data_IF_636477096653
#
_entry.id   IF_636477096653
#
_cell.length_a   1.000
_cell.length_b   1.000
_cell.length_c   1.000
_cell.angle_alpha   90.00
_cell.angle_beta   90.00
_cell.angle_gamma   90.00
#
_symmetry.space_group_name_H-M   'P 1'
#
loop_
_entity.id
_entity.type
_entity.pdbx_description
1 polymer ?
#
# COMPACT_ATOMS: atom_id res chain seq x y z
N UNK A 1 -0.04 11.29 21.39
CA UNK A 1 -1.11 12.30 21.31
C UNK A 1 -2.19 12.38 20.15
N UNK A 2 -2.72 12.32 19.95
CA UNK A 2 -3.23 11.88 18.55
C UNK A 2 -3.94 13.33 18.26
N UNK A 3 -3.21 14.00 17.36
CA UNK A 3 -3.22 14.94 16.88
C UNK A 3 -4.83 14.91 15.28
N UNK A 4 -6.19 15.62 16.16
CA UNK A 4 -7.01 15.88 15.01
C UNK A 4 -6.85 16.83 14.39
N UNK A 5 -6.99 15.95 12.91
CA UNK A 5 -6.39 16.95 11.70
C UNK A 5 -7.74 18.48 11.82
N UNK A 6 -7.27 19.18 11.41
CA UNK A 6 -8.25 20.06 11.85
C UNK A 6 -8.86 20.21 9.92
N UNK A 7 -9.92 20.20 9.93
CA UNK A 7 -10.72 20.17 8.74
C UNK A 7 -10.72 21.42 7.55
N UNK A 8 -9.46 22.29 7.86
CA UNK A 8 -9.46 23.52 7.18
C UNK A 8 -8.17 22.60 6.35
N UNK A 9 -7.48 21.46 6.42
CA UNK A 9 -6.64 20.87 5.96
C UNK A 9 -7.29 19.98 5.03
N UNK A 10 -7.97 19.00 5.38
CA UNK A 10 -8.71 18.74 3.85
C UNK A 10 -9.63 19.51 3.12
N UNK A 11 -9.95 20.47 3.38
CA UNK A 11 -10.21 21.19 2.30
C UNK A 11 -9.62 22.31 1.69
N UNK A 12 -8.68 22.34 2.37
CA UNK A 12 -7.10 22.73 1.37
C UNK A 12 -6.77 21.63 0.36
N UNK A 13 -6.65 21.01 0.89
CA UNK A 13 -6.03 19.67 -0.20
C UNK A 13 -7.00 19.26 -1.38
N UNK A 14 -7.72 19.24 -1.05
CA UNK A 14 -8.90 19.16 -2.12
C UNK A 14 -9.05 19.95 -2.90
N UNK A 15 -9.05 21.41 -3.13
CA UNK A 15 -9.10 22.64 -3.59
C UNK A 15 -7.91 22.97 -4.52
N UNK A 16 -6.36 22.72 -4.67
CA UNK A 16 -5.46 22.65 -4.94
C UNK A 16 -5.44 22.13 -6.21
N UNK A 17 -5.46 22.99 -7.21
CA UNK A 17 -4.96 22.85 -8.45
C UNK A 17 -2.89 22.15 -8.67
N UNK A 18 -2.65 21.09 -8.76
CA UNK A 18 -1.50 20.62 -8.71
C UNK A 18 -0.88 20.43 -10.04
N UNK A 19 -1.77 20.87 -10.79
CA UNK A 19 -1.10 20.93 -12.43
C UNK A 19 0.06 21.70 -12.32
N UNK A 20 -0.16 23.18 -11.60
CA UNK A 20 0.69 24.17 -11.26
C UNK A 20 1.67 23.99 -10.58
N UNK A 21 2.00 23.17 -9.22
CA UNK A 21 2.74 23.23 -8.60
C UNK A 21 3.57 22.10 -9.05
N UNK A 22 3.87 21.50 -10.29
CA UNK A 22 4.83 20.67 -11.26
C UNK A 22 5.68 21.91 -11.99
N UNK A 23 5.15 23.34 -12.28
CA UNK A 23 6.04 24.05 -13.13
C UNK A 23 7.28 25.12 -12.00
N UNK A 24 6.40 25.07 -10.93
CA UNK A 24 7.33 26.15 -10.06
C UNK A 24 8.57 25.82 -8.66
N UNK A 25 8.74 24.73 -8.87
CA UNK A 25 10.22 24.10 -7.93
C UNK A 25 10.70 23.69 -8.67
N UNK A 26 11.71 23.89 -9.25
CA UNK A 26 12.83 22.95 -9.86
C UNK A 26 13.81 21.97 -8.54
N UNK A 27 13.80 23.09 -7.80
CA UNK A 27 15.11 22.18 -6.40
C UNK A 27 14.29 20.91 -5.89
N UNK A 28 12.92 20.25 -5.32
CA UNK A 28 12.54 19.89 -5.02
C UNK A 28 11.70 18.61 -6.02
N UNK A 29 11.73 18.79 -7.17
CA UNK A 29 11.39 17.86 -8.81
C UNK A 29 11.71 16.08 -8.11
N UNK A 30 12.77 15.49 -7.85
CA UNK A 30 13.03 14.16 -7.44
C UNK A 30 12.05 13.73 -6.27
N UNK A 31 12.40 14.33 -5.05
CA UNK A 31 11.19 14.16 -3.74
C UNK A 31 9.82 14.62 -3.97
N UNK A 32 9.22 15.91 -4.66
CA UNK A 32 7.94 15.93 -4.88
C UNK A 32 7.50 14.26 -6.42
N UNK A 33 8.23 14.57 -7.03
CA UNK A 33 8.14 12.97 -8.35
C UNK A 33 7.59 11.81 -7.40
N UNK A 34 8.50 11.54 -6.43
CA UNK A 34 8.60 10.54 -5.88
C UNK A 34 7.44 10.23 -4.57
N UNK A 35 6.54 11.74 -4.10
CA UNK A 35 5.78 11.74 -3.42
C UNK A 35 4.61 12.01 -4.54
N UNK A 36 5.13 11.99 -5.81
CA UNK A 36 3.71 12.21 -6.67
C UNK A 36 3.20 10.54 -7.33
N UNK A 37 4.14 10.17 -7.76
CA UNK A 37 4.60 8.68 -8.22
C UNK A 37 4.25 7.51 -7.75
N UNK A 38 4.23 7.85 -6.18
CA UNK A 38 3.77 6.87 -4.63
C UNK A 38 2.54 7.23 -4.25
N UNK A 39 2.33 8.46 -3.86
CA UNK A 39 1.10 9.35 -3.37
C UNK A 39 0.32 10.40 -4.60
N UNK A 40 -0.15 9.96 -5.61
CA UNK A 40 -0.82 10.74 -6.45
C UNK A 40 -2.03 11.77 -5.74
N UNK A 41 -2.35 12.29 -6.21
CA UNK A 41 -3.55 13.30 -5.33
C UNK A 41 -4.35 12.60 -5.02
N UNK A 42 -4.95 11.71 -6.12
CA UNK A 42 -6.25 10.95 -5.38
C UNK A 42 -6.00 9.61 -4.21
N UNK A 43 -4.72 8.90 -4.27
CA UNK A 43 -3.90 8.76 -2.87
C UNK A 43 -3.81 9.83 -1.52
N UNK A 44 -3.43 10.79 -1.78
CA UNK A 44 -3.29 11.76 -1.02
C UNK A 44 -4.34 12.13 -0.47
N UNK A 45 -5.43 12.67 -1.06
CA UNK A 45 -6.80 13.00 -0.32
C UNK A 45 -7.80 12.01 0.21
N UNK A 46 -7.44 10.57 -0.57
CA UNK A 46 -8.05 9.56 0.28
C UNK A 46 -7.08 9.29 1.49
N UNK A 47 -5.88 9.19 1.87
CA UNK A 47 -4.97 9.32 3.45
C UNK A 47 -5.18 10.43 3.93
N UNK A 48 -5.21 11.84 3.30
CA UNK A 48 -5.99 12.78 4.12
C UNK A 48 -7.34 12.44 4.85
N UNK A 49 -8.12 11.92 3.97
CA UNK A 49 -9.56 11.18 4.38
C UNK A 49 -9.12 10.05 5.35
N UNK A 50 -8.66 9.95 5.64
CA UNK A 50 -8.06 8.42 6.89
C UNK A 50 -8.55 7.38 5.92
N UNK A 51 -8.37 6.82 4.69
CA UNK A 51 -8.56 6.09 3.92
C UNK A 51 -7.29 5.88 2.46
N UNK A 52 -6.99 4.86 2.15
CA UNK A 52 -6.83 4.63 1.08
C UNK A 52 -6.94 3.03 0.72
N UNK A 53 -7.24 3.12 -1.21
CA UNK A 53 -7.72 2.37 -1.80
C UNK A 53 -6.43 2.06 -2.34
N UNK A 54 -6.41 0.82 -2.48
CA UNK A 54 -5.12 0.09 -2.96
C UNK A 54 -6.03 -1.16 -4.10
N UNK A 55 -5.38 -0.85 -5.16
CA UNK A 55 -6.44 -1.69 -6.28
C UNK A 55 -5.13 -2.81 -6.63
N UNK A 56 -5.66 -4.09 -6.76
CA UNK A 56 -5.37 -5.46 -7.03
C UNK A 56 -4.12 -5.25 -7.77
N UNK A 57 -3.80 -4.65 -9.14
CA UNK A 57 -3.14 -4.78 -9.74
C UNK A 57 -1.47 -4.48 -9.29
N UNK A 58 -1.90 -3.34 -8.58
CA UNK A 58 -0.58 -2.54 -7.97
C UNK A 58 -0.23 -3.53 -6.75
N UNK A 59 -1.27 -4.01 -6.12
CA UNK A 59 -0.86 -4.99 -5.25
C UNK A 59 0.23 -6.26 -5.37
N UNK A 60 -0.80 -6.70 -6.83
CA UNK A 60 0.44 -8.10 -7.28
C UNK A 60 1.42 -7.44 -8.17
N UNK A 61 1.75 -6.27 -9.26
CA UNK A 61 2.86 -5.77 -9.25
C UNK A 61 3.84 -5.65 -8.48
N UNK A 62 3.73 -4.77 -7.13
CA UNK A 62 4.68 -4.86 -5.66
C UNK A 62 4.56 -6.39 -5.65
N UNK A 63 3.94 -7.28 -5.50
CA UNK A 63 4.50 -8.72 -5.45
C UNK A 63 5.45 -9.49 -5.98
N UNK A 64 5.18 -9.32 -7.34
CA UNK A 64 5.93 -10.13 -7.82
C UNK A 64 7.22 -9.11 -8.38
N UNK A 65 7.47 -7.98 -7.91
CA UNK A 65 8.39 -7.37 -7.99
C UNK A 65 9.87 -7.56 -6.85
N UNK A 66 9.01 -8.43 -5.72
CA UNK A 66 9.61 -8.53 -4.32
C UNK A 66 9.64 -10.19 -4.31
N UNK A 67 8.94 -11.04 -4.71
CA UNK A 67 9.39 -12.61 -5.22
C UNK A 67 10.56 -12.87 -5.58
N UNK A 68 11.12 -13.65 -4.59
CA UNK A 68 12.70 -13.84 -5.18
C UNK A 68 12.33 -15.02 -5.73
N UNK A 69 13.79 -15.55 -6.57
CA UNK A 69 13.96 -16.98 -7.12
C UNK A 69 13.98 -17.85 -6.38
N UNK A 70 14.76 -17.90 -4.89
CA UNK A 70 14.96 -19.03 -4.27
C UNK A 70 13.98 -19.57 -2.79
N UNK A 71 12.67 -19.17 -3.10
CA UNK A 71 11.75 -20.16 -2.44
C UNK A 71 10.73 -20.94 -3.18
N UNK A 72 10.05 -21.48 -2.64
CA UNK A 72 9.24 -22.43 -3.10
C UNK A 72 7.87 -22.02 -3.70
N UNK A 73 7.52 -20.52 -3.12
CA UNK A 73 6.53 -19.64 -3.95
C UNK A 73 7.52 -18.65 -5.06
N UNK A 74 6.31 -19.03 -6.03
CA UNK A 74 7.19 -18.25 -7.15
C UNK A 74 6.33 -17.12 -7.92
N UNK A 75 5.26 -17.16 -7.34
CA UNK A 75 4.05 -16.39 -8.02
C UNK A 75 2.71 -16.49 -6.98
N UNK A 76 2.67 -15.06 -6.74
CA UNK A 76 1.46 -15.11 -5.86
C UNK A 76 0.70 -13.87 -7.00
N UNK A 77 -0.81 -13.89 -6.64
CA UNK A 77 -1.86 -13.17 -7.74
C UNK A 77 -3.09 -12.93 -6.73
N UNK A 78 -3.38 -11.86 -6.06
CA UNK A 78 -4.16 -11.64 -5.55
C UNK A 78 -5.41 -10.94 -6.30
N UNK A 79 -6.48 -11.93 -5.76
CA UNK A 79 -7.76 -10.73 -6.16
C UNK A 79 -9.18 -10.62 -4.84
N UNK A 80 -9.22 -9.86 -5.26
CA UNK A 80 -10.20 -8.89 -4.31
C UNK A 80 -11.63 -9.19 -4.44
N UNK A 81 -12.89 -9.28 -3.62
CA UNK A 81 -14.25 -9.40 -4.39
C UNK A 81 -14.99 -8.39 -3.41
N UNK A 82 -16.03 -8.16 -3.78
CA UNK A 82 -16.46 -7.40 -2.80
C UNK A 82 -17.53 -7.71 -1.39
N UNK A 83 -17.75 -9.26 -1.27
CA UNK A 83 -18.21 -9.53 -0.01
C UNK A 83 -16.49 -10.03 1.14
N UNK A 84 -16.01 -8.86 0.99
CA UNK A 84 -14.85 -9.10 1.89
C UNK A 84 -13.79 -10.05 1.78
N UNK A 85 -14.15 -11.07 0.35
CA UNK A 85 -13.17 -12.22 0.11
C UNK A 85 -11.90 -11.65 -0.43
N UNK A 86 -10.84 -12.55 -0.30
CA UNK A 86 -9.64 -12.64 -0.72
C UNK A 86 -9.21 -13.37 -1.37
N UNK A 87 -8.93 -13.84 -2.60
CA UNK A 87 -8.43 -14.63 -3.20
C UNK A 87 -6.67 -14.97 -3.69
N UNK A 88 -6.01 -15.96 -3.27
CA UNK A 88 -4.76 -16.13 -3.66
C UNK A 88 -4.52 -17.27 -4.30
N UNK A 89 -3.90 -17.13 -5.54
CA UNK A 89 -3.31 -17.70 -6.61
C UNK A 89 -1.84 -18.35 -5.97
N UNK A 90 -1.10 -18.71 -5.56
CA UNK A 90 -0.19 -18.99 -5.46
C UNK A 90 0.52 -20.16 -6.10
N UNK A 91 1.48 -19.78 -7.28
CA UNK A 91 2.60 -21.16 -7.89
C UNK A 91 3.36 -21.59 -7.43
N UNK A 92 3.97 -22.75 -7.86
CA UNK A 92 5.26 -23.15 -6.69
C UNK A 92 6.10 -23.82 -7.29
N UNK A 93 7.37 -24.50 -6.52
CA UNK A 93 8.37 -25.34 -7.34
C UNK A 93 7.56 -26.55 -7.28
N UNK A 94 7.35 -26.61 -6.28
CA UNK A 94 7.04 -28.49 -5.49
C UNK A 94 5.53 -28.98 -6.66
N UNK A 95 5.62 -30.44 -6.20
CA UNK A 95 4.76 -31.58 -6.50
C UNK A 95 3.29 -30.40 -7.10
N UNK A 96 2.60 -29.78 -6.40
CA UNK A 96 1.56 -29.22 -6.72
C UNK A 96 1.98 -27.45 -7.14
N UNK A 97 1.91 -27.54 -8.69
CA UNK A 97 2.20 -26.44 -9.14
C UNK A 97 1.44 -24.91 -8.87
N UNK A 98 0.13 -25.13 -8.09
CA UNK A 98 -0.87 -24.52 -8.41
C UNK A 98 -1.46 -24.85 -6.74
N UNK A 99 -1.66 -23.81 -6.14
CA UNK A 99 -2.42 -23.92 -4.96
C UNK A 99 -3.08 -22.47 -4.79
N UNK A 100 -4.29 -22.96 -4.93
CA UNK A 100 -5.48 -21.53 -4.72
C UNK A 100 -5.42 -21.65 -2.73
N UNK A 101 -6.20 -20.48 -2.57
CA UNK A 101 -6.19 -20.12 -1.14
C UNK A 101 -7.50 -19.14 -1.27
N UNK A 102 -8.89 -19.06 -0.26
CA UNK A 102 -9.35 -17.82 -0.37
C UNK A 102 -9.64 -17.83 1.36
N UNK A 103 -9.91 -16.15 1.67
CA UNK A 103 -10.43 -16.47 3.08
C UNK A 103 -10.10 -15.07 3.28
N UNK A 104 -9.83 -14.09 4.32
CA UNK A 104 -10.24 -12.91 4.83
C UNK A 104 -8.89 -12.43 5.28
N UNK A 105 -8.93 -11.02 5.08
CA UNK A 105 -7.62 -10.33 5.70
C UNK A 105 -8.49 -9.71 7.57
N UNK A 106 -7.56 -10.71 8.19
CA UNK A 106 -7.90 -10.38 9.86
C UNK A 106 -6.76 -9.09 10.10
N UNK A 107 -6.15 -8.98 10.16
CA UNK A 107 -5.33 -7.75 10.48
C UNK A 107 -4.60 -7.27 9.23
N UNK A 108 -3.81 -6.40 9.27
CA UNK A 108 -2.83 -5.48 9.00
C UNK A 108 -2.82 -4.17 9.40
N UNK A 109 -1.53 -4.24 9.42
CA UNK A 109 -0.49 -2.86 10.24
C UNK A 109 0.10 -2.62 10.00
N UNK A 110 0.65 -1.37 9.93
CA UNK A 110 2.17 -0.39 9.82
C UNK A 110 1.68 0.68 10.86
N UNK A 111 3.03 0.47 11.67
CA UNK A 111 2.79 1.79 12.90
C UNK A 111 4.10 1.69 13.40
N UNK A 112 5.25 2.75 12.46
CA UNK A 112 6.52 2.72 12.95
C UNK A 112 7.44 1.90 12.71
N UNK A 113 7.90 1.05 13.55
CA UNK A 113 8.65 -0.03 12.87
C UNK A 113 8.25 -1.23 12.90
N UNK A 114 6.64 -1.51 13.58
CA UNK A 114 6.02 -2.86 12.84
C UNK A 114 5.38 -2.70 12.01
N UNK A 115 5.38 -3.84 11.12
CA UNK A 115 4.51 -3.94 10.02
C UNK A 115 4.09 -5.09 9.52
N UNK A 116 2.95 -6.00 10.01
CA UNK A 116 2.60 -7.01 9.60
C UNK A 116 1.41 -7.65 8.95
N UNK A 117 0.92 -8.11 8.23
CA UNK A 117 -0.84 -8.64 8.50
C UNK A 117 -0.69 -10.24 7.89
N UNK A 118 -2.11 -10.21 8.87
CA UNK A 118 -2.36 -11.71 8.92
C UNK A 118 -3.85 -12.09 7.83
N UNK A 119 -3.47 -13.28 7.01
CA UNK A 119 -4.67 -13.62 6.31
C UNK A 119 -5.19 -15.06 6.81
N UNK A 120 -6.54 -14.72 7.31
CA UNK A 120 -6.87 -16.31 7.68
C UNK A 120 -7.78 -17.58 6.27
N UNK A 121 -7.15 -17.95 6.03
CA UNK A 121 -7.71 -19.07 4.88
C UNK A 121 -8.81 -19.86 5.50
N UNK A 122 -9.91 -19.79 4.19
CA UNK A 122 -11.36 -20.53 4.63
C UNK A 122 -11.78 -21.45 3.75
N UNK A 123 -11.39 -20.93 2.65
CA UNK A 123 -11.41 -22.11 1.46
C UNK A 123 -9.50 -22.51 0.72
N UNK A 124 -9.79 -23.53 0.19
CA UNK A 124 -8.25 -23.76 -0.16
C UNK A 124 -8.50 -25.46 -1.24
N UNK A 125 -8.17 -24.89 -1.98
CA UNK A 125 -7.86 -26.23 -3.46
C UNK A 125 -6.57 -26.29 -4.45
N UNK A 126 -6.82 -27.73 -4.90
CA UNK A 126 -4.85 -27.82 -5.30
C UNK A 126 -5.98 -27.79 -6.88
N UNK A 127 -6.05 -27.46 -8.03
CA UNK A 127 -6.76 -27.37 -9.28
C UNK A 127 -5.92 -28.61 -9.67
N UNK A 128 -7.30 -29.47 -10.80
CA UNK A 128 -6.69 -30.65 -11.31
C UNK A 128 -6.22 -31.49 -10.58
N UNK A 129 -6.40 -31.28 -9.36
CA UNK A 129 -6.50 -33.05 -8.35
C UNK A 129 -7.31 -33.16 -7.53
N UNK A 130 -8.23 -33.82 -8.58
CA UNK A 130 -9.72 -34.00 -7.33
C UNK A 130 -9.67 -34.74 -6.00
N UNK A 131 -9.12 -36.07 -5.54
CA UNK A 131 -8.68 -36.64 -4.47
C UNK A 131 -8.08 -35.74 -3.73
N UNK A 132 -6.98 -35.25 -3.83
CA UNK A 132 -6.25 -34.39 -3.07
C UNK A 132 -6.47 -32.90 -2.96
N UNK A 133 -7.65 -32.59 -3.40
CA UNK A 133 -7.96 -31.43 -3.42
C UNK A 133 -8.80 -31.11 -2.17
N UNK A 134 -9.49 -32.62 -2.30
CA UNK A 134 -10.63 -33.32 -1.36
C UNK A 134 -10.14 -32.88 0.34
N UNK A 135 -8.87 -33.37 0.39
CA UNK A 135 -8.52 -33.71 1.44
C UNK A 135 -7.86 -32.42 1.83
N UNK A 136 -7.39 -31.84 0.81
CA UNK A 136 -6.62 -30.65 1.23
C UNK A 136 -7.38 -29.06 1.72
N UNK A 137 -8.92 -29.20 1.70
CA UNK A 137 -10.14 -28.46 1.80
C UNK A 137 -10.29 -28.71 3.32
N UNK A 138 -10.04 -29.89 4.28
CA UNK A 138 -10.20 -30.31 5.09
C UNK A 138 -9.16 -30.47 6.27
N UNK A 139 -7.98 -29.83 5.85
CA UNK A 139 -6.62 -29.93 6.97
C UNK A 139 -6.12 -28.68 7.07
N UNK A 140 -5.69 -28.70 8.42
CA UNK A 140 -5.41 -26.89 8.54
C UNK A 140 -4.16 -26.86 7.52
N UNK A 141 -4.23 -25.39 7.15
CA UNK A 141 -2.83 -24.76 6.55
C UNK A 141 -1.74 -25.39 6.74
N UNK A 142 -2.01 -25.20 8.07
CA UNK A 142 -0.33 -25.57 8.71
C UNK A 142 0.05 -27.46 9.02
N UNK A 143 -1.21 -28.20 8.90
CA UNK A 143 -0.53 -29.40 8.40
C UNK A 143 -0.61 -29.53 7.08
N UNK A 144 -0.93 -28.88 5.91
CA UNK A 144 -0.50 -28.55 4.24
C UNK A 144 0.80 -28.71 4.58
N UNK A 145 1.34 -27.54 4.95
CA UNK A 145 2.73 -27.26 5.18
C UNK A 145 3.57 -28.40 5.48
N UNK A 146 3.21 -28.64 6.73
CA UNK A 146 4.11 -30.41 7.06
C UNK A 146 4.28 -31.20 6.19
N UNK A 147 3.34 -31.27 5.29
CA UNK A 147 3.29 -32.33 4.25
C UNK A 147 4.20 -32.11 3.37
N UNK A 148 3.71 -30.91 2.71
CA UNK A 148 4.47 -30.32 1.70
C UNK A 148 6.18 -29.63 1.55
N UNK A 149 6.52 -29.05 3.14
CA UNK A 149 7.32 -28.86 3.46
C UNK A 149 7.03 -27.32 3.56
N UNK A 150 8.16 -26.55 3.54
CA UNK A 150 7.83 -25.07 4.17
C UNK A 150 7.62 -24.61 3.05
N UNK A 151 6.35 -23.62 3.30
CA UNK A 151 6.23 -22.93 1.75
C UNK A 151 6.71 -21.51 1.76
N UNK A 152 8.17 -21.34 1.60
CA UNK A 152 8.78 -20.16 1.70
C UNK A 152 8.60 -19.29 0.54
N UNK A 153 8.75 -17.93 0.73
CA UNK A 153 7.98 -16.52 -0.62
C UNK A 153 8.97 -16.07 -0.63
N UNK A 154 10.18 -15.48 0.59
CA UNK A 154 11.47 -14.77 0.17
C UNK A 154 12.04 -15.14 1.70
N UNK A 155 13.20 -14.74 1.52
CA UNK A 155 14.06 -14.15 2.88
C UNK A 155 13.61 -13.37 3.57
N UNK A 156 13.50 -12.34 2.84
CA UNK A 156 12.83 -10.38 3.07
C UNK A 156 11.56 -10.57 2.96
N UNK A 157 10.61 -11.46 3.04
CA UNK A 157 9.26 -11.45 3.53
C UNK A 157 8.62 -12.99 4.09
N UNK A 158 9.19 -13.34 5.43
CA UNK A 158 8.97 -14.07 6.65
C UNK A 158 7.28 -14.27 6.56
N UNK A 159 7.25 -15.52 6.37
CA UNK A 159 5.76 -16.02 6.47
C UNK A 159 5.64 -17.31 7.49
N UNK A 160 4.75 -16.97 8.28
CA UNK A 160 4.79 -18.27 9.33
C UNK A 160 3.21 -18.51 9.38
N UNK A 161 2.59 -20.06 9.16
CA UNK A 161 1.42 -20.45 9.13
C UNK A 161 1.04 -21.06 10.25
N UNK A 162 -0.04 -20.71 11.14
CA UNK A 162 -0.35 -21.31 12.36
C UNK A 162 -1.74 -21.84 11.97
N UNK A 163 -2.17 -22.83 11.88
CA UNK A 163 -3.97 -23.39 11.82
C UNK A 163 -3.99 -22.70 10.12
N UNK A 164 -5.04 -22.04 10.22
CA UNK A 164 -5.40 -21.54 8.73
C UNK A 164 -5.21 -20.41 8.44
N UNK A 165 -4.45 -19.51 9.67
CA UNK A 165 -3.82 -18.10 9.54
C UNK A 165 -2.36 -18.27 8.85
N UNK A 166 -2.05 -17.30 8.12
CA UNK A 166 -1.09 -16.65 7.37
C UNK A 166 -0.45 -15.05 8.10
N UNK A 167 1.17 -15.62 8.99
CA UNK A 167 1.21 -14.18 9.72
C UNK A 167 2.15 -13.87 8.17
N UNK A 168 2.27 -12.65 7.50
CA UNK A 168 3.35 -12.23 6.88
C UNK A 168 3.80 -11.17 7.74
N UNK A 169 5.28 -10.76 8.05
CA UNK A 169 6.13 -9.94 8.13
C UNK A 169 6.45 -8.60 6.99
N UNK A 170 5.88 -7.42 6.68
CA UNK A 170 6.58 -6.87 5.31
C UNK A 170 7.23 -5.92 5.75
N UNK A 171 7.92 -5.64 7.20
CA UNK A 171 8.82 -5.06 7.28
C UNK A 171 9.87 -4.31 6.41
N UNK A 172 11.42 -5.04 6.24
CA UNK A 172 11.95 -5.19 5.50
C UNK A 172 11.66 -4.71 3.77
N UNK A 173 10.30 -5.35 3.20
CA UNK A 173 9.92 -5.42 1.87
C UNK A 173 9.46 -3.65 2.04
N UNK A 174 8.61 -3.41 3.34
CA UNK A 174 8.36 -1.69 3.27
C UNK A 174 9.40 -0.82 3.26
N UNK A 175 11.02 -1.16 3.90
CA UNK A 175 12.03 -0.33 3.92
C UNK A 175 12.44 -0.46 3.05
N UNK A 176 12.49 -1.66 2.34
CA UNK A 176 13.66 -1.45 0.74
C UNK A 176 12.54 -0.49 -0.06
N UNK A 177 11.40 -0.45 0.12
CA UNK A 177 10.58 0.24 -1.05
C UNK A 177 10.88 1.22 -1.06
N UNK A 178 10.79 2.10 -2.62
CA UNK A 178 10.77 3.66 -2.78
C UNK A 178 9.92 4.32 -1.26
N UNK A 179 8.94 3.94 -0.97
CA UNK A 179 8.52 4.46 -0.12
C UNK A 179 9.38 4.25 1.40
N UNK A 180 10.40 3.21 2.09
CA UNK A 180 10.92 3.20 3.10
C UNK A 180 11.69 4.02 2.51
N UNK A 181 12.70 4.21 1.62
CA UNK A 181 14.17 5.05 0.99
C UNK A 181 13.70 6.04 0.95
N UNK A 182 12.39 6.46 1.22
CA UNK A 182 12.22 8.12 0.57
C UNK A 182 11.84 8.97 2.07
N UNK A 183 12.79 10.21 2.01
CA UNK A 183 12.67 11.28 3.63
C UNK A 183 12.56 12.48 3.03
N UNK A 184 11.68 13.37 4.07
CA UNK A 184 11.30 14.04 3.26
C UNK A 184 11.56 15.24 4.10
N UNK A 185 12.40 16.34 4.52
CA UNK A 185 12.68 17.34 5.44
C UNK A 185 13.76 16.19 6.40
N UNK A 186 13.59 14.96 6.80
CA UNK A 186 14.94 14.67 7.23
C UNK A 186 13.84 13.04 7.82
N UNK A 187 12.28 13.30 7.58
CA UNK A 187 11.85 12.11 8.19
C UNK A 187 11.08 10.76 7.27
N UNK A 188 11.47 9.78 7.26
CA UNK A 188 10.71 9.03 6.41
C UNK A 188 9.66 8.94 6.20
N UNK A 189 8.90 9.12 5.23
CA UNK A 189 7.73 8.90 4.28
C UNK A 189 7.02 7.73 5.14
N UNK A 190 7.33 6.29 5.34
CA UNK A 190 7.02 5.69 6.30
C UNK A 190 6.27 5.62 7.61
N UNK A 191 7.08 6.84 8.54
CA UNK A 191 7.18 7.01 9.72
C UNK A 191 5.58 8.29 9.38
N UNK A 192 5.30 8.57 8.69
CA UNK A 192 4.08 9.33 8.07
C UNK A 192 3.18 8.93 8.18
N UNK A 193 2.72 7.43 7.87
CA UNK A 193 1.62 7.32 7.51
C UNK A 193 1.56 5.59 8.35
N UNK A 194 0.33 5.75 9.40
CA UNK A 194 0.25 4.41 10.46
C UNK A 194 -0.91 3.96 9.46
N UNK A 195 -0.78 2.71 9.17
CA UNK A 195 -2.30 1.30 8.78
C UNK A 195 -2.55 1.25 9.84
N UNK A 196 -4.02 1.45 10.30
CA UNK A 196 -4.30 0.54 11.42
C UNK A 196 -5.61 -1.08 11.29
N UNK A 197 -6.29 -1.14 9.70
CA UNK A 197 -6.96 -1.59 9.23
C UNK A 197 -7.12 -1.57 7.91
N UNK A 198 -7.53 -2.98 7.25
CA UNK A 198 -7.63 -2.97 5.94
C UNK A 198 -9.20 -3.79 5.25
N UNK A 199 -9.81 -3.36 4.87
CA UNK A 199 -11.16 -3.72 4.16
C UNK A 199 -11.17 -4.29 2.77
N UNK A 200 -11.60 -5.44 2.34
CA UNK A 200 -11.32 -6.10 1.71
C UNK A 200 -12.59 -5.86 0.21
N UNK A 201 -12.49 -5.09 -0.43
CA UNK A 201 -13.45 -4.70 -1.79
C UNK A 201 -13.21 -4.97 -3.38
N UNK A 202 -13.86 -4.69 -3.77
CA UNK A 202 -14.42 -5.22 -5.24
C UNK A 202 -12.95 -4.31 -5.65
N UNK A 203 -12.03 -5.32 -6.48
CA UNK A 203 -10.57 -5.19 -7.50
C UNK A 203 -9.79 -4.35 -6.34
N UNK A 204 -9.91 -4.21 -4.84
CA UNK A 204 -8.54 -3.94 -4.00
C UNK A 204 -9.07 -4.22 -2.99
N UNK A 205 -8.16 -3.43 -2.13
CA UNK A 205 -8.09 -3.34 -0.30
C UNK A 205 -8.05 -1.80 0.25
N UNK A 206 -9.06 -1.12 0.80
CA UNK A 206 -9.31 -0.17 1.55
C UNK A 206 -8.62 -0.24 2.82
N UNK A 207 -7.47 0.52 2.76
CA UNK A 207 -7.19 0.83 4.08
C UNK A 207 -7.22 1.68 4.66
N UNK A 208 -7.22 1.56 6.29
CA UNK A 208 -7.66 2.55 7.47
C UNK A 208 -6.60 3.25 7.97
N UNK A 209 -6.58 4.04 7.33
CA UNK A 209 -4.84 5.02 7.50
C UNK A 209 -4.83 6.33 8.17
N UNK A 210 -3.67 6.50 8.71
CA UNK A 210 -3.91 7.86 10.08
C UNK A 210 -2.06 8.66 9.39
N UNK A 211 -2.58 9.82 9.52
CA UNK A 211 -1.26 11.10 9.04
C UNK A 211 -0.74 11.02 9.97
N UNK A 212 0.77 10.95 10.61
CA UNK A 212 1.77 11.44 11.82
C UNK A 212 2.10 12.25 10.86
N UNK A 213 1.80 13.31 10.42
CA UNK A 213 2.77 14.06 9.59
C UNK A 213 3.47 15.40 10.80
N UNK A 214 4.34 15.42 10.87
CA UNK A 214 5.56 16.62 11.82
C UNK A 214 5.13 17.65 11.20
N UNK A 215 4.89 19.04 12.10
CA UNK A 215 4.92 20.33 11.92
C UNK A 215 5.68 21.19 11.17
N UNK A 216 6.54 20.65 11.03
CA UNK A 216 7.51 20.94 9.44
C UNK A 216 7.48 20.34 8.46
N UNK A 217 6.82 19.44 8.19
CA UNK A 217 6.66 18.56 6.50
C UNK A 217 5.23 19.19 6.51
N UNK A 218 4.63 19.61 6.63
CA UNK A 218 2.98 20.31 6.82
C UNK A 218 2.95 21.94 6.42
N UNK A 219 3.81 22.87 7.24
CA UNK A 219 4.36 23.69 6.59
C UNK A 219 5.41 23.74 5.29
N UNK A 220 6.28 22.75 5.10
CA UNK A 220 6.93 22.57 3.78
C UNK A 220 6.12 22.52 3.24
N UNK A 221 4.94 21.42 3.35
CA UNK A 221 3.68 21.17 2.04
C UNK A 221 2.70 22.53 2.09
N UNK A 222 2.28 23.19 2.77
CA UNK A 222 1.88 24.74 2.62
C UNK A 222 2.53 25.65 1.83
N UNK A 223 3.88 25.64 2.11
CA UNK A 223 4.58 26.65 1.62
C UNK A 223 4.72 26.40 -0.01
N UNK A 224 5.19 25.25 -0.60
CA UNK A 224 5.12 25.05 -1.66
C UNK A 224 4.01 25.01 -2.95
N UNK A 225 2.75 24.79 -1.72
CA UNK A 225 1.20 25.11 -2.39
C UNK A 225 1.25 26.70 -2.22
N UNK A 226 1.37 27.31 -1.46
CA UNK A 226 1.33 28.64 -1.55
C UNK A 226 2.17 29.56 -2.60
N UNK A 227 3.52 29.02 -2.47
CA UNK A 227 4.10 29.53 -4.09
C UNK A 227 3.86 29.22 -5.01
N UNK A 228 3.04 27.68 -5.46
CA UNK A 228 2.60 27.12 -6.60
C UNK A 228 1.39 28.27 -7.07
N UNK A 229 0.51 29.10 -6.16
CA UNK A 229 -0.37 29.30 -6.44
C UNK A 229 -0.24 31.49 -6.76
N UNK A 230 0.92 31.38 -6.56
CA UNK A 230 1.25 33.13 -7.22
C UNK A 230 1.82 32.70 -8.40
N UNK A 231 1.57 32.01 -9.23
CA UNK A 231 1.94 32.26 -10.56
C UNK A 231 0.63 33.36 -11.57
N UNK A 232 1.31 34.64 -11.69
CA UNK A 232 0.65 35.53 -12.61
C UNK A 232 -0.77 36.37 -12.12
N UNK A 233 -0.77 37.38 -11.48
CA UNK A 233 -1.38 38.38 -11.63
C UNK A 233 -0.26 39.66 -11.48
N UNK A 234 0.51 39.93 -12.68
CA UNK A 234 1.43 40.97 -13.05
C UNK A 234 1.65 41.24 -14.52
N UNK A 235 0.67 41.08 -14.84
CA UNK A 235 1.22 42.84 -16.28
C UNK A 235 -0.16 42.91 -16.74
N UNK A 236 -0.87 44.36 -16.23
CA UNK A 236 -1.79 45.24 -17.17
C UNK A 236 -2.16 46.61 -15.99
N UNK A 237 -1.27 47.22 -15.68
CA UNK A 237 -1.52 48.63 -15.33
C UNK A 237 -0.90 49.70 -16.09
N UNK A 238 -1.09 50.09 -17.46
CA UNK A 238 -1.36 50.89 -17.67
C UNK A 238 -2.05 50.70 -19.62
N UNK A 239 -2.66 51.67 -19.95
CA UNK A 239 -2.78 52.85 -19.94
C UNK A 239 -4.60 53.34 -19.99
N UNK A 240 -5.40 54.41 -19.17
CA UNK A 240 -6.48 55.06 -20.01
C UNK A 240 -6.13 56.29 -19.26
N UNK A 241 -6.21 57.39 -20.78
CA UNK A 241 -6.05 58.65 -20.20
C UNK A 241 -5.89 59.36 -21.79
N UNK A 242 -7.36 59.54 -22.05
CA UNK A 242 -7.46 60.63 -23.60
C UNK A 242 -6.68 61.83 -23.54
N UNK A 243 -6.48 62.16 -24.55
CA UNK A 243 -6.65 63.58 -25.43
C UNK A 243 -6.01 63.62 -26.71
#
# INVERSE_FOLDING_TARGET
MVIDIPANFIEQVQKIDWGSVREAVKDYRPVLTVLRDTWDRETLAQIAEGHLFVRDSMLNEAIAKNLGTDGTIRGIMLRSHENGRLDLTCTTTKKYKTIELSGTIDEFVHVGDKSYAVYCVREKNIPNHGLVSWVFSRISLSMVERMMGHLDVSDRLPVNIRGNKVYVDFHEVLAASKLGQTTFRGHKLTDMVEIEGAAVREGGIMFDTKLNMPDDVGEALRAILQESGSVDTGDAAEKGGTH
#
